data_IF_695816459228
#
_entry.id   IF_695816459228
#
_cell.length_a   1.000
_cell.length_b   1.000
_cell.length_c   1.000
_cell.angle_alpha   90.00
_cell.angle_beta   90.00
_cell.angle_gamma   90.00
#
_symmetry.space_group_name_H-M   'P 1'
#
loop_
_entity.id
_entity.type
_entity.pdbx_description
1 polymer ?
#
# COMPACT_ATOMS: atom_id res chain seq x y z
N UNK A 1 -13.58 9.51 9.49
CA UNK A 1 -12.39 9.11 8.62
C UNK A 1 -11.36 10.36 8.83
N UNK A 2 -10.37 10.09 8.99
CA UNK A 2 -9.51 11.48 9.22
C UNK A 2 -8.50 11.48 7.65
N UNK A 3 -8.91 12.86 7.39
CA UNK A 3 -8.72 13.11 5.66
C UNK A 3 -6.82 13.41 5.71
N UNK A 4 -6.39 12.31 4.47
CA UNK A 4 -5.24 11.81 4.47
C UNK A 4 -4.59 13.07 3.54
N UNK A 5 -3.70 13.22 4.17
CA UNK A 5 -1.81 14.56 3.81
C UNK A 5 -0.46 13.53 3.94
N UNK A 6 -0.43 14.12 2.79
CA UNK A 6 1.19 13.90 2.11
C UNK A 6 2.06 13.98 3.22
N UNK A 7 3.02 13.15 3.45
CA UNK A 7 4.19 13.06 4.64
C UNK A 7 5.12 12.73 3.75
N UNK A 8 6.75 13.54 3.84
CA UNK A 8 7.56 13.56 3.11
C UNK A 8 8.46 12.30 3.52
N UNK A 9 8.43 12.66 4.82
CA UNK A 9 9.31 11.13 5.37
C UNK A 9 8.97 9.81 5.17
N UNK A 10 7.61 9.90 5.03
CA UNK A 10 6.78 8.57 4.56
C UNK A 10 7.22 8.21 3.06
N UNK A 11 7.55 9.03 2.41
CA UNK A 11 7.34 9.14 0.58
C UNK A 11 9.03 8.66 0.73
N UNK A 12 9.97 9.46 1.43
CA UNK A 12 11.45 9.14 1.50
C UNK A 12 11.97 7.83 1.29
N UNK A 13 11.30 7.21 2.64
CA UNK A 13 11.39 5.51 3.31
C UNK A 13 10.65 4.64 2.42
N UNK A 14 9.73 5.27 1.73
CA UNK A 14 9.43 4.71 0.51
C UNK A 14 9.52 4.52 -0.54
N UNK A 15 10.15 4.87 -1.40
CA UNK A 15 10.82 5.44 -2.26
C UNK A 15 12.16 4.70 -1.95
N UNK A 16 13.04 4.69 -1.08
CA UNK A 16 14.32 4.14 -0.73
C UNK A 16 13.97 2.40 -0.66
N UNK A 17 12.77 2.08 0.15
CA UNK A 17 12.41 0.81 -0.26
C UNK A 17 12.23 0.51 -1.77
N UNK A 18 11.20 1.02 -2.41
CA UNK A 18 11.08 1.02 -3.84
C UNK A 18 12.54 0.82 -4.80
N UNK A 19 13.39 1.96 -4.48
CA UNK A 19 14.58 2.01 -5.19
C UNK A 19 15.36 0.05 -5.07
N UNK A 20 15.04 -0.60 -3.55
CA UNK A 20 16.03 -1.21 -3.71
C UNK A 20 16.11 -2.19 -5.26
N UNK A 21 15.15 -2.50 -5.79
CA UNK A 21 14.33 -3.69 -6.93
C UNK A 21 13.92 -4.72 -6.82
N UNK A 22 15.55 -5.41 -6.50
CA UNK A 22 15.67 -6.58 -6.69
C UNK A 22 17.28 -6.78 -6.03
N UNK A 23 17.19 -7.84 -4.66
CA UNK A 23 18.77 -8.51 -4.15
C UNK A 23 18.76 -9.90 -4.52
N UNK A 24 20.01 -10.28 -4.08
CA UNK A 24 20.37 -11.56 -4.55
C UNK A 24 19.09 -12.72 -4.20
N UNK A 25 18.64 -12.52 -2.99
CA UNK A 25 17.79 -13.39 -2.81
C UNK A 25 16.13 -13.21 -3.31
N UNK A 26 16.08 -12.16 -3.92
CA UNK A 26 15.17 -12.36 -5.07
C UNK A 26 14.40 -10.53 -5.44
N UNK A 27 13.28 -11.12 -5.97
CA UNK A 27 12.39 -9.20 -5.83
C UNK A 27 12.52 -8.41 -4.40
N UNK A 28 12.65 -7.11 -4.68
CA UNK A 28 11.98 -6.35 -2.99
C UNK A 28 10.81 -7.31 -2.66
N UNK A 29 10.89 -6.97 -1.18
CA UNK A 29 9.81 -7.17 -0.28
C UNK A 29 9.34 -6.13 0.78
N UNK A 30 8.72 -6.45 1.50
CA UNK A 30 8.48 -5.60 2.20
C UNK A 30 9.66 -4.98 4.09
N UNK A 31 10.04 -4.01 3.60
CA UNK A 31 10.88 -3.89 5.22
C UNK A 31 10.51 -4.40 6.59
N UNK A 32 11.13 -4.28 7.40
CA UNK A 32 10.69 -4.33 9.01
C UNK A 32 9.91 -3.53 8.95
N UNK A 33 9.21 -3.97 10.05
CA UNK A 33 8.19 -2.40 10.97
C UNK A 33 9.12 -0.83 11.28
N UNK A 34 10.10 -1.70 11.81
CA UNK A 34 10.81 -0.62 12.48
C UNK A 34 12.09 0.47 11.26
N UNK A 35 12.62 -0.68 10.05
CA UNK A 35 13.13 -0.15 8.93
C UNK A 35 12.21 1.70 8.99
N UNK A 36 10.64 1.49 9.08
CA UNK A 36 10.21 2.10 7.97
C UNK A 36 9.49 3.22 9.07
N UNK A 37 9.63 3.75 9.98
CA UNK A 37 9.35 4.28 11.34
C UNK A 37 9.54 5.21 10.92
N UNK A 38 9.02 6.63 11.63
CA UNK A 38 9.36 8.21 10.97
C UNK A 38 8.98 8.73 12.40
N UNK A 39 9.58 9.76 12.74
CA UNK A 39 9.23 10.20 14.40
C UNK A 39 8.75 11.58 13.95
N UNK A 40 7.02 12.15 14.58
CA UNK A 40 7.15 10.86 15.78
C UNK A 40 6.48 10.08 15.56
N UNK A 41 6.25 9.32 14.53
CA UNK A 41 4.84 8.02 13.87
C UNK A 41 5.81 6.64 14.57
N UNK A 42 5.22 5.85 15.16
CA UNK A 42 6.05 4.88 16.09
C UNK A 42 5.40 3.61 15.32
N UNK A 43 4.64 3.32 14.43
CA UNK A 43 4.03 2.73 13.56
C UNK A 43 3.80 2.40 12.10
N UNK A 44 4.09 2.56 11.29
CA UNK A 44 4.24 2.55 9.54
C UNK A 44 3.59 1.51 9.41
N UNK A 45 2.24 1.51 8.30
CA UNK A 45 1.80 0.48 8.02
C UNK A 45 2.10 0.32 6.36
N UNK A 46 2.08 -0.40 5.32
CA UNK A 46 2.76 -0.75 4.32
C UNK A 46 1.85 -1.15 3.21
N UNK A 47 1.54 -0.86 2.13
CA UNK A 47 0.74 -1.01 0.78
C UNK A 47 2.12 -1.16 -0.01
N UNK A 48 2.75 -2.65 -0.75
CA UNK A 48 3.55 -2.55 -2.08
C UNK A 48 2.85 -3.38 -3.09
N UNK A 49 2.74 -2.81 -4.29
CA UNK A 49 2.26 -3.56 -5.29
C UNK A 49 3.48 -3.59 -6.40
N UNK A 50 3.67 -4.57 -6.98
CA UNK A 50 5.07 -5.26 -7.92
C UNK A 50 4.07 -5.94 -9.04
N UNK A 51 4.67 -5.70 -10.66
CA UNK A 51 3.84 -5.98 -11.43
C UNK A 51 4.59 -5.92 -12.52
N UNK A 52 4.73 -6.81 -13.69
CA UNK A 52 5.61 -6.51 -14.79
C UNK A 52 5.08 -5.82 -16.08
N UNK A 53 3.74 -4.92 -15.89
CA UNK A 53 3.25 -4.36 -16.35
C UNK A 53 3.44 -2.52 -15.95
N UNK A 54 3.29 -1.92 -17.14
CA UNK A 54 2.87 -0.07 -16.62
C UNK A 54 2.10 -0.22 -16.23
N UNK A 55 1.72 0.60 -15.41
CA UNK A 55 0.06 1.19 -14.91
C UNK A 55 0.11 2.37 -14.36
N UNK A 56 -0.75 3.45 -13.67
CA UNK A 56 -0.83 4.07 -12.96
C UNK A 56 -1.49 4.30 -11.76
N UNK A 57 -0.42 4.73 -11.10
CA UNK A 57 -0.69 4.40 -9.08
C UNK A 57 -2.11 3.87 -8.88
N UNK A 58 -3.05 5.59 -9.00
CA UNK A 58 -4.46 5.28 -9.65
C UNK A 58 -5.06 4.40 -9.89
N UNK A 59 -4.85 3.56 -11.08
CA UNK A 59 -5.07 1.76 -11.12
C UNK A 59 -4.92 1.02 -10.10
N UNK A 60 -3.85 1.26 -9.58
CA UNK A 60 -3.59 0.11 -8.64
C UNK A 60 -4.37 0.28 -7.13
N UNK A 61 -4.70 1.70 -7.08
CA UNK A 61 -5.63 1.62 -5.90
C UNK A 61 -6.84 1.63 -5.79
N UNK A 62 -7.30 1.77 -7.39
CA UNK A 62 -8.60 1.39 -7.95
C UNK A 62 -9.34 0.18 -7.98
N UNK A 63 -7.95 -0.50 -8.73
CA UNK A 63 -8.14 -2.16 -8.40
C UNK A 63 -8.36 -2.83 -7.30
N UNK A 64 -8.05 -2.03 -6.08
CA UNK A 64 -7.74 -3.01 -5.31
C UNK A 64 -9.20 -2.72 -4.39
N UNK A 65 -9.92 -1.55 -4.47
CA UNK A 65 -11.43 -1.23 -4.15
C UNK A 65 -11.78 -1.76 -4.97
N UNK A 66 -12.06 -2.21 -6.42
CA UNK A 66 -13.09 -3.06 -6.80
C UNK A 66 -12.88 -4.64 -6.66
N UNK A 67 -11.76 -4.87 -6.46
CA UNK A 67 -11.70 -6.65 -5.83
C UNK A 67 -12.00 -6.72 -4.21
N UNK A 68 -11.86 -5.54 -3.66
CA UNK A 68 -12.74 -5.63 -2.15
C UNK A 68 -14.44 -5.66 -2.49
N UNK A 69 -14.82 -4.80 -3.21
CA UNK A 69 -16.27 -4.66 -4.06
C UNK A 69 -16.77 -6.07 -4.01
N UNK A 70 -16.09 -6.63 -4.94
CA UNK A 70 -16.12 -8.03 -5.61
C UNK A 70 -16.39 -8.78 -4.65
N UNK A 71 -15.32 -8.72 -3.55
CA UNK A 71 -15.87 -10.00 -2.25
C UNK A 71 -17.00 -9.61 -1.98
N UNK A 72 -17.53 -8.84 -1.75
CA UNK A 72 -19.33 -8.58 -0.71
C UNK A 72 -20.20 -9.51 -1.74
N UNK A 73 -19.84 -9.87 -2.88
CA UNK A 73 -20.85 -11.15 -3.11
C UNK A 73 -20.12 -12.15 -4.31
N UNK A 74 -18.66 -12.66 -3.78
CA UNK A 74 -17.87 -13.66 -3.88
C UNK A 74 -18.90 -15.02 -3.71
N UNK A 75 -18.66 -16.33 -4.22
CA UNK A 75 -19.38 -17.31 -3.36
C UNK A 75 -18.01 -18.72 -3.28
N UNK A 76 -16.92 -18.49 -4.89
CA UNK A 76 -16.16 -19.52 -4.89
C UNK A 76 -14.89 -19.72 -3.88
N UNK A 77 -14.47 -20.43 -3.61
CA UNK A 77 -13.22 -20.26 -2.55
C UNK A 77 -11.54 -19.72 -2.88
N UNK A 78 -11.44 -19.97 -4.16
CA UNK A 78 -10.71 -19.17 -5.09
C UNK A 78 -10.47 -16.81 -4.96
N UNK A 79 -11.96 -17.13 -5.40
CA UNK A 79 -12.30 -15.25 -5.28
C UNK A 79 -12.11 -15.02 -3.21
N UNK A 80 -12.65 -15.84 -2.77
CA UNK A 80 -12.37 -15.89 -1.15
C UNK A 80 -10.73 -15.53 -0.61
N UNK A 81 -9.66 -16.55 -1.06
CA UNK A 81 -8.43 -15.84 -0.85
C UNK A 81 -7.89 -14.97 -1.58
N UNK A 82 -8.63 -14.52 -2.93
CA UNK A 82 -7.94 -13.23 -3.70
C UNK A 82 -8.51 -11.76 -2.72
N UNK A 83 -9.53 -12.16 -2.54
CA UNK A 83 -10.42 -11.04 -2.22
C UNK A 83 -9.67 -10.75 -0.95
N UNK A 84 -9.40 -11.54 0.76
CA UNK A 84 -8.81 -11.53 2.07
C UNK A 84 -7.62 -11.01 1.56
N UNK A 85 -6.99 -11.35 0.59
CA UNK A 85 -5.61 -10.12 0.17
C UNK A 85 -6.11 -8.74 0.29
N UNK A 86 -7.37 -8.72 -1.23
CA UNK A 86 -7.29 -7.33 -1.22
C UNK A 86 -7.57 -6.53 -0.41
N UNK A 87 -8.57 -7.17 0.76
CA UNK A 87 -9.05 -6.47 1.73
C UNK A 87 -8.20 -6.10 2.54
N UNK A 88 -6.62 -6.89 2.88
CA UNK A 88 -5.40 -6.20 3.79
C UNK A 88 -5.10 -4.90 2.72
N UNK A 89 -5.25 -4.44 1.77
CA UNK A 89 -4.49 -3.46 0.91
C UNK A 89 -5.91 -2.60 0.95
N UNK A 90 -7.00 -3.07 0.90
CA UNK A 90 -8.01 -1.59 1.00
C UNK A 90 -8.55 -1.43 2.46
N UNK A 91 -8.23 -2.29 3.22
CA UNK A 91 -8.47 -2.18 4.80
C UNK A 91 -7.33 -0.83 5.04
N UNK A 92 -6.14 -0.73 4.44
CA UNK A 92 -5.12 0.33 5.00
C UNK A 92 -5.37 1.27 4.08
N UNK A 93 -6.23 1.34 3.01
CA UNK A 93 -6.15 2.61 2.64
C UNK A 93 -7.62 3.25 2.95
N UNK A 94 -8.62 2.41 3.34
CA UNK A 94 -9.88 2.92 4.51
C UNK A 94 -9.93 2.79 5.86
N UNK A 95 -8.35 3.16 6.22
CA UNK A 95 -8.27 3.10 7.78
C UNK A 95 -8.37 4.42 8.16
N UNK A 96 -9.57 4.16 9.70
CA UNK A 96 -10.26 6.04 9.78
C UNK A 96 -9.12 6.67 10.35
N UNK A 97 -8.49 5.33 11.05
CA UNK A 97 -7.39 6.58 11.88
C UNK A 97 -6.37 6.81 11.35
N UNK A 98 -5.46 6.54 9.99
CA UNK A 98 -4.53 6.58 9.13
C UNK A 98 -4.82 7.94 8.72
N UNK A 99 -4.11 9.04 8.68
CA UNK A 99 -4.09 10.37 8.15
C UNK A 99 -2.74 11.07 7.36
N UNK A 100 -1.90 10.31 7.64
CA UNK A 100 -0.04 10.96 6.88
C UNK A 100 -0.10 9.22 5.98
N UNK A 101 0.70 9.75 4.63
CA UNK A 101 0.44 8.96 3.39
C UNK A 101 1.94 9.17 2.62
N UNK A 102 2.82 8.48 2.60
CA UNK A 102 3.93 8.86 1.55
C UNK A 102 4.56 7.50 0.67
N UNK A 103 4.05 7.58 -0.85
CA UNK A 103 4.46 6.74 -1.46
C UNK A 103 5.86 7.01 -2.06
N UNK A 104 6.71 6.00 -2.66
CA UNK A 104 7.62 5.67 -4.08
C UNK A 104 7.33 4.81 -4.89
N UNK A 105 8.04 5.00 -5.98
CA UNK A 105 7.89 4.46 -7.19
C UNK A 105 9.08 4.05 -7.92
N UNK A 106 9.54 3.02 -8.36
CA UNK A 106 10.67 3.04 -9.28
C UNK A 106 10.25 1.92 -10.36
N UNK A 107 11.19 1.92 -11.55
CA UNK A 107 10.84 0.58 -12.36
C UNK A 107 12.16 0.10 -12.56
N UNK A 108 12.51 -1.10 -13.04
CA UNK A 108 13.70 -1.38 -13.12
C UNK A 108 13.50 -3.32 -13.80
N UNK A 109 14.78 -3.12 -15.09
CA UNK A 109 14.84 -4.70 -15.88
C UNK A 109 15.28 -5.33 -15.01
N UNK A 110 14.39 -6.80 -14.93
CA UNK A 110 15.17 -7.71 -13.55
C UNK A 110 14.89 -8.73 -14.55
N UNK A 111 16.16 -9.70 -13.89
CA UNK A 111 16.42 -11.19 -14.37
C UNK A 111 16.09 -12.36 -13.72
N UNK A 112 15.09 -13.09 -14.13
CA UNK A 112 14.50 -14.28 -13.73
C UNK A 112 15.94 -15.00 -12.79
N UNK A 113 17.51 -15.03 -13.24
CA UNK A 113 18.02 -15.94 -13.12
C UNK A 113 19.34 -14.94 -12.38
N UNK A 114 18.49 -13.97 -11.20
CA UNK A 114 19.89 -12.86 -10.40
C UNK A 114 20.64 -13.65 -9.86
N UNK A 115 20.89 -14.50 -10.10
CA UNK A 115 22.25 -15.44 -9.08
C UNK A 115 23.28 -15.41 -10.16
N UNK A 116 22.73 -15.58 -12.00
CA UNK A 116 24.17 -15.34 -12.58
C UNK A 116 24.63 -14.76 -13.09
N UNK A 117 25.39 -13.55 -12.93
CA UNK A 117 26.35 -12.44 -13.17
C UNK A 117 26.61 -12.56 -14.82
N UNK A 118 26.50 -13.80 -15.20
CA UNK A 118 26.63 -13.37 -16.77
C UNK A 118 25.95 -14.62 -17.48
N UNK A 119 24.40 -14.20 -17.18
CA UNK A 119 23.06 -14.71 -17.81
C UNK A 119 23.00 -13.67 -19.21
N UNK A 120 23.20 -14.02 -20.36
CA UNK A 120 22.67 -13.13 -21.06
C UNK A 120 21.50 -12.43 -20.80
N UNK A 121 21.05 -11.45 -21.43
CA UNK A 121 19.47 -10.56 -21.34
C UNK A 121 18.46 -11.68 -21.46
N UNK A 122 18.34 -13.05 -22.02
CA UNK A 122 17.63 -14.01 -22.13
C UNK A 122 16.38 -13.51 -20.51
N UNK A 123 15.33 -13.59 -20.93
CA UNK A 123 14.57 -13.49 -20.17
C UNK A 123 14.26 -12.42 -19.23
N UNK A 124 15.23 -11.57 -19.93
CA UNK A 124 15.22 -10.02 -18.26
C UNK A 124 13.07 -9.38 -18.90
N UNK A 125 12.84 -8.71 -17.63
CA UNK A 125 11.42 -8.40 -17.82
C UNK A 125 11.16 -6.91 -17.21
N UNK A 126 10.94 -5.96 -17.54
CA UNK A 126 10.56 -4.73 -16.89
C UNK A 126 9.52 -5.60 -15.40
N UNK A 127 10.20 -4.74 -14.29
CA UNK A 127 9.24 -4.52 -12.86
C UNK A 127 9.19 -2.92 -12.74
N UNK A 128 7.68 -3.12 -12.30
CA UNK A 128 7.15 -1.60 -11.85
C UNK A 128 6.80 -1.93 -10.37
N UNK A 129 7.37 -1.16 -9.33
CA UNK A 129 7.34 -1.25 -7.71
C UNK A 129 6.58 0.29 -7.07
N UNK A 130 5.78 0.14 -6.55
CA UNK A 130 5.20 1.02 -5.89
C UNK A 130 4.95 0.71 -4.56
N UNK A 131 5.65 1.19 -3.40
CA UNK A 131 5.51 1.69 -2.16
C UNK A 131 4.52 2.47 -1.38
N UNK A 132 3.86 2.33 -0.37
CA UNK A 132 2.90 3.79 -0.08
C UNK A 132 2.90 3.02 1.87
N UNK A 133 3.79 4.27 2.13
CA UNK A 133 3.78 3.94 3.47
C UNK A 133 2.11 4.59 4.38
N UNK A 134 1.63 4.57 5.25
CA UNK A 134 0.35 5.01 6.10
C UNK A 134 0.81 4.89 8.07
N UNK A 135 0.77 6.06 8.22
CA UNK A 135 0.41 6.30 9.30
C UNK A 135 -0.73 6.92 9.72
N UNK A 136 -0.74 6.80 11.05
CA UNK A 136 -0.29 5.17 12.14
C UNK A 136 -1.47 4.49 11.47
N UNK A 137 -0.06 3.31 11.17
CA UNK A 137 -0.11 2.40 10.36
C UNK A 137 -1.45 1.07 10.06
N UNK A 138 -2.57 1.59 10.95
CA UNK A 138 -3.65 0.64 10.81
C UNK A 138 -3.37 -0.74 10.43
N UNK A 139 -4.73 -1.89 9.58
CA UNK A 139 -4.89 -2.93 9.89
C UNK A 139 -4.79 -3.70 11.31
N UNK A 140 -4.81 -2.98 12.45
CA UNK A 140 -5.24 -3.61 13.80
C UNK A 140 -5.88 -4.97 14.20
N UNK A 141 -5.42 -6.11 14.81
CA UNK A 141 -6.36 -6.74 14.90
C UNK A 141 -7.33 -6.53 16.18
N UNK A 142 -8.19 -7.14 15.84
CA UNK A 142 -9.74 -6.42 17.08
C UNK A 142 -9.95 -5.16 16.66
N UNK A 143 -9.36 -4.49 15.79
CA UNK A 143 -9.64 -2.80 15.88
C UNK A 143 -11.00 -2.78 14.40
N UNK A 144 -11.80 -1.90 15.00
CA UNK A 144 -12.54 -1.32 13.64
C UNK A 144 -12.10 -0.78 12.35
N UNK A 145 -12.22 -0.77 11.20
CA UNK A 145 -11.60 -0.22 10.17
C UNK A 145 -12.03 1.51 10.04
N UNK A 146 -13.66 1.60 10.48
CA UNK A 146 -13.90 2.65 10.77
C UNK A 146 -15.84 2.32 11.63
N UNK A 147 -15.92 3.73 12.29
CA UNK A 147 -17.07 3.34 12.43
C UNK A 147 -18.42 4.12 11.52
N UNK A 148 -19.50 3.09 11.34
CA UNK A 148 -20.22 3.29 10.54
C UNK A 148 -21.21 4.66 11.28
N UNK A 149 -21.55 5.32 10.20
CA UNK A 149 -22.28 6.73 10.69
C UNK A 149 -22.30 7.75 9.87
N UNK A 150 -22.77 9.09 9.61
CA UNK A 150 -22.60 10.34 9.14
C UNK A 150 -21.36 10.69 9.15
N UNK A 151 -21.05 11.23 7.75
CA UNK A 151 -19.57 11.97 7.68
C UNK A 151 -19.63 12.91 9.16
N UNK A 152 -18.44 12.80 9.49
CA UNK A 152 -17.35 13.80 10.73
C UNK A 152 -17.98 13.47 12.16
N UNK A 153 -19.49 12.22 12.25
CA UNK A 153 -19.64 12.05 13.23
C UNK A 153 -18.78 11.65 14.58
N UNK A 154 -17.80 11.27 14.15
CA UNK A 154 -16.57 10.93 15.44
C UNK A 154 -15.34 11.73 15.03
N UNK A 155 -15.69 12.36 14.22
CA UNK A 155 -13.86 13.09 14.30
C UNK A 155 -13.48 14.07 16.20
N UNK A 156 -12.31 13.65 15.95
CA UNK A 156 -11.48 14.15 17.07
C UNK A 156 -11.76 15.95 17.33
N UNK A 157 -11.30 16.20 18.42
CA UNK A 157 -12.06 17.51 18.60
C UNK A 157 -11.29 18.71 17.82
N UNK A 158 -10.04 18.06 17.74
CA UNK A 158 -8.77 19.01 17.22
C UNK A 158 -8.57 19.03 15.36
N UNK A 159 -9.81 17.97 15.09
CA UNK A 159 -10.33 18.50 13.58
C UNK A 159 -11.13 19.04 12.92
N UNK A 160 -11.11 19.47 12.15
CA UNK A 160 -12.28 20.32 10.84
C UNK A 160 -13.16 19.55 10.04
N UNK A 161 -14.32 19.12 9.96
CA UNK A 161 -14.74 18.02 8.95
C UNK A 161 -14.72 19.15 7.56
N UNK A 162 -14.27 18.58 6.51
CA UNK A 162 -14.28 18.79 5.16
C UNK A 162 -15.52 18.22 4.82
N UNK A 163 -16.27 18.90 4.71
CA UNK A 163 -17.70 18.25 3.70
C UNK A 163 -17.67 18.43 2.18
N UNK A 164 -16.57 18.84 1.65
CA UNK A 164 -16.42 19.02 0.03
C UNK A 164 -16.07 17.62 -0.37
N UNK A 165 -15.40 16.91 0.44
CA UNK A 165 -14.62 15.50 -0.30
C UNK A 165 -15.54 14.58 -0.05
N UNK A 166 -16.72 14.47 0.44
CA UNK A 166 -18.09 13.32 -0.38
C UNK A 166 -17.99 13.71 -1.76
N UNK A 167 -17.54 12.90 -2.71
CA UNK A 167 -17.57 12.54 -4.21
C UNK A 167 -18.40 11.48 -3.75
#
# INVERSE_FOLDING_TARGET
MLEMRWDTQLAEVAQALAERCSTPEGIVSHDRPDDRTTLPILRVGQNMFIQRAAFKANVAVKWRFDVWENYLYSSSKREKYEAVQAAKYFTRIAWARSYALGCGFTYSVVHPNMQKANARNEGAFMMFIYVCNYAPSGNLIDKKLFWPGPPCFLCPEDTVCNKTSAG
#
